data_IF_310678877677
#
_entry.id   IF_310678877677
#
_cell.length_a   1.000
_cell.length_b   1.000
_cell.length_c   1.000
_cell.angle_alpha   90.00
_cell.angle_beta   90.00
_cell.angle_gamma   90.00
#
_symmetry.space_group_name_H-M   'P 1'
#
loop_
_entity.id
_entity.type
_entity.pdbx_description
1 polymer ?
#
# COMPACT_ATOMS: atom_id res chain seq x y z
N UNK A 1 46.68 -3.12 45.92
CA UNK A 1 47.00 -3.85 44.55
C UNK A 1 47.09 -5.86 44.72
N UNK A 2 47.41 -6.04 46.03
CA UNK A 2 47.22 -7.59 46.46
C UNK A 2 45.92 -8.28 45.74
N UNK A 3 45.04 -7.31 45.88
CA UNK A 3 43.60 -8.18 45.81
C UNK A 3 43.53 -8.06 44.18
N UNK A 4 44.06 -7.08 43.18
CA UNK A 4 43.90 -7.40 41.52
C UNK A 4 44.80 -8.77 40.91
N UNK A 5 45.93 -9.13 41.53
CA UNK A 5 46.59 -10.23 41.20
C UNK A 5 46.09 -11.41 41.84
N UNK A 6 45.20 -11.85 42.84
CA UNK A 6 44.10 -12.91 42.89
C UNK A 6 42.93 -13.11 42.28
N UNK A 7 41.99 -11.85 41.73
CA UNK A 7 41.29 -11.72 40.93
C UNK A 7 42.20 -12.55 39.44
N UNK A 8 43.00 -11.88 38.92
CA UNK A 8 43.62 -12.61 37.28
C UNK A 8 43.56 -13.64 37.42
N UNK A 9 44.11 -15.12 38.64
CA UNK A 9 44.53 -15.94 38.75
C UNK A 9 42.86 -17.20 38.32
N UNK A 10 42.20 -15.58 39.10
CA UNK A 10 40.44 -16.70 39.59
C UNK A 10 40.02 -16.95 37.63
N UNK A 11 40.17 -15.92 36.97
CA UNK A 11 39.71 -15.70 35.80
C UNK A 11 40.44 -16.39 34.63
N UNK A 12 41.93 -17.13 35.03
CA UNK A 12 42.80 -17.99 34.47
C UNK A 12 42.15 -19.47 34.72
N UNK A 13 41.71 -19.47 35.85
CA UNK A 13 40.80 -20.84 36.27
C UNK A 13 39.62 -21.21 35.85
N UNK A 14 38.26 -20.24 35.44
CA UNK A 14 37.03 -19.90 34.87
C UNK A 14 37.44 -19.84 33.88
N UNK A 15 38.38 -19.53 32.78
CA UNK A 15 38.17 -19.31 31.45
C UNK A 15 37.06 -19.45 30.56
N UNK A 16 36.65 -20.82 30.59
CA UNK A 16 35.58 -21.59 30.08
C UNK A 16 34.27 -20.76 30.34
N UNK A 17 33.88 -20.51 31.79
CA UNK A 17 32.49 -20.18 32.24
C UNK A 17 32.61 -18.41 31.54
N UNK A 18 33.66 -17.88 31.77
CA UNK A 18 33.87 -16.56 31.32
C UNK A 18 33.35 -16.63 29.70
N UNK A 19 34.13 -17.46 29.34
CA UNK A 19 34.20 -17.62 27.78
C UNK A 19 32.42 -17.57 27.03
N UNK A 20 31.97 -18.36 28.05
CA UNK A 20 30.21 -19.50 27.35
C UNK A 20 29.32 -17.25 28.01
N UNK A 21 29.99 -17.57 29.15
CA UNK A 21 28.87 -16.00 29.52
C UNK A 21 29.37 -14.29 28.63
N UNK A 22 29.97 -14.37 28.35
CA UNK A 22 30.69 -13.25 27.49
C UNK A 22 29.75 -13.73 26.34
N UNK A 23 29.80 -15.00 25.94
CA UNK A 23 29.11 -15.62 24.35
C UNK A 23 27.53 -15.48 24.71
N UNK A 24 27.13 -15.79 25.53
CA UNK A 24 25.60 -15.66 25.82
C UNK A 24 25.14 -14.41 26.03
N UNK A 25 26.03 -13.49 26.54
CA UNK A 25 25.86 -11.92 26.82
C UNK A 25 26.28 -11.04 25.60
N UNK A 26 27.04 -11.61 24.49
CA UNK A 26 27.31 -10.88 23.44
C UNK A 26 25.39 -11.71 22.30
N UNK A 27 25.49 -12.80 22.31
CA UNK A 27 24.10 -13.40 21.98
C UNK A 27 22.96 -12.49 21.68
N UNK A 28 23.07 -12.43 23.27
CA UNK A 28 21.66 -11.66 23.64
C UNK A 28 21.34 -10.49 23.21
N UNK A 29 22.81 -9.88 23.06
CA UNK A 29 22.84 -8.58 22.88
C UNK A 29 22.82 -8.01 21.20
N UNK A 30 22.98 -9.26 20.63
CA UNK A 30 23.28 -9.04 18.75
C UNK A 30 21.85 -9.17 18.90
N UNK A 31 20.87 -10.25 19.58
CA UNK A 31 19.47 -10.77 18.73
C UNK A 31 18.66 -9.57 19.50
N UNK A 32 19.19 -8.88 20.58
CA UNK A 32 18.16 -7.55 21.27
C UNK A 32 18.67 -6.81 20.18
N UNK A 33 19.44 -6.03 19.63
CA UNK A 33 19.71 -5.22 19.06
C UNK A 33 19.19 -5.34 17.20
N UNK A 34 19.10 -6.65 17.16
CA UNK A 34 18.53 -7.05 16.23
C UNK A 34 16.51 -7.19 16.36
N UNK A 35 16.03 -7.10 17.23
CA UNK A 35 14.66 -6.79 17.84
C UNK A 35 14.27 -5.50 17.52
N UNK A 36 15.06 -4.85 18.19
CA UNK A 36 15.25 -3.01 18.29
C UNK A 36 15.15 -2.79 16.37
N UNK A 37 16.07 -3.31 15.59
CA UNK A 37 16.46 -2.78 14.40
C UNK A 37 14.79 -2.88 13.36
N UNK A 38 14.68 -4.39 13.71
CA UNK A 38 13.20 -4.78 13.62
C UNK A 38 11.78 -4.05 13.62
N UNK A 39 11.96 -4.00 15.28
CA UNK A 39 10.84 -3.26 15.34
C UNK A 39 10.48 -1.64 14.76
N UNK A 40 11.36 -1.05 14.19
CA UNK A 40 11.56 0.59 13.48
C UNK A 40 10.98 0.08 12.10
N UNK A 41 11.14 -0.93 11.57
CA UNK A 41 10.98 -1.36 10.49
C UNK A 41 9.42 -2.05 10.15
N UNK A 42 9.17 -2.80 11.25
CA UNK A 42 7.68 -3.37 11.53
C UNK A 42 6.61 -2.22 11.76
N UNK A 43 6.84 -1.01 12.52
CA UNK A 43 6.35 -0.05 13.01
C UNK A 43 6.20 1.05 11.71
N UNK A 44 6.85 1.18 10.80
CA UNK A 44 7.01 2.24 9.38
C UNK A 44 5.30 1.97 9.05
N UNK A 45 5.03 3.01 9.33
CA UNK A 45 3.46 3.10 9.02
C UNK A 45 3.27 3.52 7.07
N UNK A 46 4.38 3.98 6.76
CA UNK A 46 4.73 4.66 5.31
C UNK A 46 5.60 3.67 4.49
N UNK A 47 4.98 2.83 3.26
CA UNK A 47 5.88 2.31 2.44
C UNK A 47 7.37 2.86 1.83
N UNK A 48 8.77 2.09 2.20
CA UNK A 48 9.86 2.64 1.58
C UNK A 48 9.59 3.52 0.45
N UNK A 49 8.75 3.67 -0.39
CA UNK A 49 8.66 4.54 -1.51
C UNK A 49 7.82 5.43 -1.46
N UNK A 50 7.05 5.74 -0.97
CA UNK A 50 6.81 7.09 0.18
C UNK A 50 7.61 8.03 0.52
N UNK A 51 7.65 9.32 0.37
CA UNK A 51 8.84 10.24 1.23
C UNK A 51 7.68 11.55 1.61
N UNK A 52 6.59 11.55 1.95
CA UNK A 52 5.95 12.10 2.08
C UNK A 52 6.06 12.44 3.88
N UNK A 53 6.84 13.55 4.46
CA UNK A 53 6.95 13.74 5.92
C UNK A 53 5.34 14.56 6.73
N UNK A 54 4.53 14.86 5.93
CA UNK A 54 3.51 15.38 6.50
C UNK A 54 2.63 13.90 6.70
N UNK A 55 1.59 14.14 8.14
CA UNK A 55 0.87 13.35 8.14
C UNK A 55 -0.32 12.43 7.19
N UNK A 56 -0.27 11.37 7.11
CA UNK A 56 -1.43 10.60 5.55
C UNK A 56 -2.12 9.88 7.10
N UNK A 57 -3.11 9.94 6.08
CA UNK A 57 -4.67 8.75 6.57
C UNK A 57 -4.65 8.12 5.38
N UNK A 58 -5.35 6.82 5.67
CA UNK A 58 -5.75 6.13 5.02
C UNK A 58 -7.36 5.64 5.31
N UNK A 59 -7.91 6.01 4.13
CA UNK A 59 -9.22 5.68 4.00
C UNK A 59 -9.71 4.25 3.24
N UNK A 60 -10.23 3.16 4.40
CA UNK A 60 -11.04 2.24 3.91
C UNK A 60 -12.17 1.01 4.67
N UNK A 61 -12.55 0.42 4.27
CA UNK A 61 -13.61 -0.52 5.15
C UNK A 61 -12.97 -1.39 6.09
N UNK A 62 -13.19 -1.26 7.69
CA UNK A 62 -12.74 -2.92 7.82
C UNK A 62 -13.24 -4.39 8.30
N UNK A 63 -12.86 -4.88 7.83
CA UNK A 63 -13.35 -6.30 7.81
C UNK A 63 -13.27 -7.20 9.06
N UNK A 64 -14.02 -7.81 9.63
CA UNK A 64 -14.12 -8.84 10.76
C UNK A 64 -13.17 -8.76 11.68
N UNK A 65 -12.20 -9.61 10.46
CA UNK A 65 -10.59 -10.07 10.81
C UNK A 65 -9.65 -8.70 10.97
N UNK A 66 -10.20 -7.67 10.71
CA UNK A 66 -9.38 -6.25 11.39
C UNK A 66 -8.60 -5.94 10.08
N UNK A 67 -9.00 -6.90 8.89
CA UNK A 67 -8.47 -6.11 7.57
C UNK A 67 -8.44 -4.92 7.13
N UNK A 68 -7.85 -3.76 5.91
CA UNK A 68 -8.45 -2.78 5.35
C UNK A 68 -9.18 -3.73 4.03
N UNK A 69 -10.28 -3.40 4.10
CA UNK A 69 -10.92 -3.57 2.94
C UNK A 69 -11.48 -2.32 1.89
N UNK A 70 -11.45 -2.22 0.44
CA UNK A 70 -11.50 -1.34 -0.12
C UNK A 70 -12.94 -0.71 -0.42
N UNK A 71 -13.38 0.53 -0.34
CA UNK A 71 -14.90 1.29 -0.46
C UNK A 71 -14.79 1.76 -1.63
N UNK A 72 -15.98 2.13 -2.42
CA UNK A 72 -16.38 2.91 -3.05
C UNK A 72 -15.77 4.40 -3.72
N UNK A 73 -15.31 4.47 -4.74
CA UNK A 73 -14.49 5.65 -4.84
C UNK A 73 -15.51 7.20 -4.50
N UNK A 74 -17.17 7.05 -4.45
CA UNK A 74 -17.74 7.92 -4.01
C UNK A 74 -17.65 7.95 -2.52
N UNK A 75 -17.45 7.06 -1.94
CA UNK A 75 -17.70 7.11 -0.30
C UNK A 75 -15.98 7.87 -0.26
N UNK A 76 -15.25 8.03 -1.10
CA UNK A 76 -13.75 9.28 -0.86
C UNK A 76 -13.82 10.18 -0.85
N UNK A 77 -14.96 10.55 -2.00
CA UNK A 77 -14.90 12.01 -2.51
C UNK A 77 -15.42 12.95 -1.28
N UNK A 78 -16.26 12.83 -0.35
CA UNK A 78 -16.95 13.57 0.45
C UNK A 78 -15.04 14.40 1.42
N UNK A 79 -14.34 13.23 1.52
CA UNK A 79 -12.92 13.37 2.16
C UNK A 79 -12.31 14.57 2.18
N UNK A 80 -12.42 14.84 0.56
CA UNK A 80 -11.86 15.92 0.27
C UNK A 80 -12.37 17.44 0.42
N UNK A 81 -13.49 17.44 1.08
CA UNK A 81 -14.34 18.54 1.42
C UNK A 81 -14.13 19.27 3.01
N UNK A 82 -13.61 18.15 3.82
CA UNK A 82 -13.41 17.97 5.24
C UNK A 82 -12.08 19.20 5.50
N UNK A 83 -12.39 20.04 6.81
CA UNK A 83 -11.73 20.74 7.45
C UNK A 83 -10.14 20.30 7.65
N UNK A 84 -9.18 20.81 7.45
CA UNK A 84 -7.63 19.88 7.93
C UNK A 84 -7.19 19.12 6.82
N UNK A 85 -8.04 18.48 5.91
CA UNK A 85 -7.51 17.76 4.90
C UNK A 85 -6.67 18.51 3.81
N UNK A 86 -5.75 18.55 3.20
CA UNK A 86 -4.88 19.22 2.05
C UNK A 86 -4.95 18.52 0.61
N UNK A 87 -4.59 17.78 0.27
CA UNK A 87 -5.05 16.64 -0.90
C UNK A 87 -5.59 15.30 -0.70
N UNK A 88 -5.89 14.41 -1.75
CA UNK A 88 -6.30 13.06 -1.52
C UNK A 88 -5.82 12.16 -3.09
N UNK A 89 -5.18 11.18 -2.63
CA UNK A 89 -5.10 10.13 -3.37
C UNK A 89 -6.06 9.38 -3.60
N UNK A 90 -6.29 8.74 -4.86
CA UNK A 90 -7.35 7.13 -4.49
C UNK A 90 -5.83 6.14 -5.37
N UNK A 91 -6.22 5.11 -5.21
CA UNK A 91 -5.77 3.59 -5.26
C UNK A 91 -6.64 2.71 -5.60
N UNK A 92 -6.95 2.10 -6.83
CA UNK A 92 -7.86 1.22 -7.21
C UNK A 92 -7.49 -0.34 -7.26
N UNK A 93 -7.91 -1.42 -6.87
CA UNK A 93 -7.31 -2.56 -7.16
C UNK A 93 -8.16 -3.31 -8.30
N UNK A 94 -7.57 -3.89 -8.85
CA UNK A 94 -8.57 -4.94 -9.66
C UNK A 94 -7.88 -6.41 -10.06
N UNK A 95 -8.26 -7.45 -9.88
CA UNK A 95 -7.45 -9.04 -10.34
C UNK A 95 -7.79 -8.86 -12.07
N UNK A 96 -7.18 -9.00 -12.26
CA UNK A 96 -7.26 -9.37 -14.10
C UNK A 96 -6.55 -9.76 -14.80
N UNK A 97 -6.22 -10.87 -15.90
CA UNK A 97 -5.26 -11.30 -16.74
C UNK A 97 -5.08 -10.50 -17.27
N UNK A 98 -3.64 -10.95 -17.82
CA UNK A 98 -2.77 -10.00 -18.68
C UNK A 98 -2.08 -10.98 -19.69
N UNK A 99 -1.96 -11.13 -21.05
CA UNK A 99 -1.47 -11.32 -21.49
C UNK A 99 -0.30 -10.70 -22.53
N UNK A 100 0.66 -10.87 -22.09
CA UNK A 100 2.00 -10.47 -22.73
C UNK A 100 2.57 -10.79 -23.64
N UNK A 101 3.16 -10.17 -24.84
CA UNK A 101 3.91 -10.51 -26.50
C UNK A 101 4.71 -11.69 -25.45
N UNK A 102 4.70 -12.95 -26.44
CA UNK A 102 5.31 -14.14 -26.15
C UNK A 102 5.57 -14.75 -24.66
N UNK A 103 4.09 -14.49 -23.63
CA UNK A 103 4.16 -15.31 -22.79
C UNK A 103 2.88 -16.03 -22.88
N UNK A 104 2.33 -16.78 -21.78
CA UNK A 104 0.99 -17.19 -21.53
C UNK A 104 0.39 -16.26 -20.29
N UNK A 105 -0.76 -16.42 -20.40
CA UNK A 105 -1.94 -15.58 -19.84
C UNK A 105 -1.39 -15.60 -18.46
N UNK A 106 -1.33 -15.07 -17.51
CA UNK A 106 -1.15 -14.45 -16.01
C UNK A 106 -2.16 -13.78 -15.73
N UNK A 107 -2.34 -14.51 -14.09
CA UNK A 107 -3.22 -13.30 -13.33
C UNK A 107 -2.40 -12.47 -12.80
N UNK A 108 -2.69 -11.37 -12.49
CA UNK A 108 -1.90 -10.14 -12.50
C UNK A 108 -3.10 -9.38 -11.72
N UNK A 109 -2.66 -8.18 -10.80
CA UNK A 109 -3.36 -7.39 -9.68
C UNK A 109 -3.00 -5.80 -10.14
N UNK A 110 -4.20 -5.44 -11.26
CA UNK A 110 -4.08 -3.59 -11.43
C UNK A 110 -4.43 -3.02 -10.67
N UNK A 111 -2.82 -2.29 -10.29
CA UNK A 111 -3.04 -0.54 -9.44
C UNK A 111 -3.49 0.61 -10.00
N UNK A 112 -4.70 1.57 -10.29
CA UNK A 112 -5.32 2.44 -10.71
C UNK A 112 -4.55 3.42 -9.55
N UNK A 113 -3.22 4.72 -10.55
CA UNK A 113 -3.61 5.41 -9.53
C UNK A 113 -3.98 6.68 -9.98
N UNK A 114 -5.03 7.81 -9.47
CA UNK A 114 -5.05 9.02 -9.95
C UNK A 114 -4.07 9.95 -10.22
N UNK A 115 -4.27 11.42 -10.10
CA UNK A 115 -3.68 12.41 -11.03
C UNK A 115 -3.11 13.33 -9.48
N UNK A 116 -3.56 12.97 -8.68
CA UNK A 116 -3.02 13.36 -7.14
C UNK A 116 -1.56 12.40 -6.33
N UNK A 117 -1.60 11.27 -7.02
CA UNK A 117 -0.91 10.10 -6.67
C UNK A 117 0.85 10.98 -6.20
N UNK A 118 1.19 11.38 -7.10
CA UNK A 118 2.63 12.48 -7.19
C UNK A 118 2.59 13.27 -6.00
N UNK A 119 1.50 14.16 -6.09
CA UNK A 119 1.81 14.96 -4.91
C UNK A 119 1.34 14.87 -3.79
N UNK A 120 0.75 13.67 -3.44
CA UNK A 120 0.26 13.34 -1.97
C UNK A 120 1.28 12.37 -1.78
N UNK A 121 1.70 11.30 -2.35
CA UNK A 121 2.83 10.15 -1.56
C UNK A 121 4.38 10.70 -2.04
N UNK A 122 4.48 11.64 -2.89
CA UNK A 122 5.94 11.73 -3.48
C UNK A 122 6.78 10.50 -3.90
N UNK A 123 6.15 9.39 -4.23
CA UNK A 123 6.76 8.22 -4.63
C UNK A 123 8.39 8.96 -5.12
N UNK A 124 9.37 7.65 -4.50
CA UNK A 124 10.65 8.06 -5.15
C UNK A 124 10.71 7.79 -6.69
N UNK A 125 10.10 7.03 -7.24
CA UNK A 125 10.14 7.49 -8.72
C UNK A 125 8.68 8.47 -8.96
N UNK A 126 8.29 9.12 -9.95
CA UNK A 126 7.16 9.70 -10.31
C UNK A 126 6.73 8.98 -11.29
N UNK A 127 5.19 8.81 -11.54
CA UNK A 127 4.45 8.42 -12.77
C UNK A 127 3.97 9.05 -13.15
N UNK A 128 4.37 9.22 -14.81
CA UNK A 128 3.31 9.83 -15.58
C UNK A 128 1.87 9.67 -15.79
N UNK A 129 1.31 10.58 -15.56
CA UNK A 129 -0.22 10.53 -15.42
C UNK A 129 -1.04 9.56 -16.83
N UNK A 130 -0.21 9.28 -17.89
CA UNK A 130 -1.08 8.60 -18.82
C UNK A 130 0.05 7.22 -19.38
N UNK A 131 1.12 6.93 -18.00
CA UNK A 131 1.73 6.13 -18.57
C UNK A 131 1.61 4.61 -17.74
N UNK A 132 1.53 3.50 -17.97
CA UNK A 132 1.52 2.14 -17.57
C UNK A 132 2.77 1.70 -17.35
N UNK A 133 2.78 0.95 -16.21
CA UNK A 133 4.32 0.74 -15.45
C UNK A 133 3.83 -0.79 -14.91
N UNK A 134 4.83 -1.73 -15.33
CA UNK A 134 5.07 -3.15 -15.10
C UNK A 134 6.24 -2.71 -13.53
N UNK A 135 5.28 -4.09 -12.55
CA UNK A 135 6.12 -3.84 -11.89
C UNK A 135 7.24 -4.71 -11.55
N UNK A 136 8.58 -4.30 -11.13
CA UNK A 136 9.67 -5.14 -11.17
C UNK A 136 9.43 -6.59 -11.14
N UNK A 137 8.90 -6.97 -10.13
CA UNK A 137 8.50 -8.44 -10.31
C UNK A 137 7.77 -9.32 -11.20
N UNK A 138 6.69 -8.86 -11.79
CA UNK A 138 6.29 -9.06 -12.76
C UNK A 138 7.90 -8.85 -14.44
N UNK A 139 8.35 -7.79 -14.42
CA UNK A 139 9.00 -7.67 -15.42
C UNK A 139 10.15 -8.77 -15.32
N UNK A 140 10.77 -9.30 -14.08
CA UNK A 140 12.04 -10.16 -14.03
C UNK A 140 11.15 -11.42 -14.40
N UNK A 141 9.61 -12.10 -14.08
CA UNK A 141 8.88 -12.79 -14.47
C UNK A 141 9.02 -13.01 -15.71
N UNK A 142 8.91 -11.88 -16.84
CA UNK A 142 8.59 -11.93 -18.25
C UNK A 142 9.84 -11.89 -18.82
N UNK A 143 11.14 -11.72 -17.85
CA UNK A 143 12.76 -11.39 -18.78
C UNK A 143 12.57 -10.13 -19.19
N UNK A 144 11.64 -9.41 -18.78
CA UNK A 144 11.58 -8.01 -19.18
C UNK A 144 12.91 -7.13 -19.21
N UNK A 145 13.73 -7.23 -18.38
CA UNK A 145 15.15 -6.82 -18.49
C UNK A 145 16.26 -7.33 -19.90
N UNK A 146 15.91 -8.46 -20.16
CA UNK A 146 16.74 -8.91 -21.22
C UNK A 146 16.65 -8.30 -23.01
N UNK A 147 15.52 -7.66 -23.00
CA UNK A 147 15.57 -6.81 -24.02
C UNK A 147 14.89 -5.39 -23.91
N UNK A 148 15.39 -5.01 -23.62
CA UNK A 148 14.48 -3.38 -23.18
C UNK A 148 13.95 -2.49 -24.56
N UNK A 149 14.91 -3.01 -25.65
CA UNK A 149 14.81 -2.57 -26.98
C UNK A 149 13.54 -2.17 -27.67
N UNK A 150 12.74 -2.98 -27.30
CA UNK A 150 11.14 -3.37 -28.33
C UNK A 150 10.57 -2.46 -27.56
N UNK A 151 9.57 -1.70 -28.18
CA UNK A 151 8.07 -1.64 -27.42
C UNK A 151 7.10 -2.78 -26.82
N UNK A 152 7.13 -2.60 -25.56
CA UNK A 152 6.44 -3.77 -25.18
C UNK A 152 4.85 -3.54 -24.64
N UNK A 153 3.95 -4.65 -25.53
CA UNK A 153 2.31 -3.79 -25.06
C UNK A 153 2.11 -5.23 -24.00
N UNK A 154 1.02 -4.79 -23.66
CA UNK A 154 0.51 -5.87 -22.27
C UNK A 154 -1.01 -5.71 -22.97
N UNK A 155 -1.94 -6.79 -23.42
CA UNK A 155 -2.84 -6.71 -23.63
C UNK A 155 -3.63 -7.50 -22.58
N UNK A 156 -4.60 -6.92 -21.98
CA UNK A 156 -5.72 -6.57 -20.99
C UNK A 156 -6.75 -6.85 -21.40
N UNK A 157 -7.53 -8.21 -21.74
CA UNK A 157 -8.97 -8.49 -21.88
C UNK A 157 -9.83 -7.61 -21.75
N UNK A 158 -9.89 -7.13 -20.96
CA UNK A 158 -11.14 -6.25 -20.60
C UNK A 158 -10.91 -4.96 -21.06
N UNK A 159 -9.86 -4.31 -21.46
CA UNK A 159 -9.52 -3.48 -22.37
C UNK A 159 -10.16 -3.43 -23.86
N UNK A 160 -9.59 -4.82 -24.12
CA UNK A 160 -10.20 -5.19 -26.00
C UNK A 160 -9.00 -4.19 -26.24
N UNK A 161 -7.86 -3.70 -25.87
CA UNK A 161 -6.61 -2.97 -26.69
C UNK A 161 -5.38 -3.36 -26.32
N UNK A 162 -4.36 -3.06 -26.59
CA UNK A 162 -2.91 -3.06 -26.24
C UNK A 162 -2.47 -1.75 -25.36
N UNK A 163 -2.20 -2.50 -24.57
CA UNK A 163 -1.39 -0.92 -23.61
C UNK A 163 -0.29 -0.78 -23.97
N UNK A 164 0.86 -0.01 -24.02
CA UNK A 164 2.17 0.43 -24.14
C UNK A 164 2.91 0.37 -22.98
N UNK A 165 3.93 -0.52 -22.28
CA UNK A 165 4.32 -0.22 -21.19
C UNK A 165 5.21 0.33 -21.10
N UNK A 166 5.37 1.85 -20.31
CA UNK A 166 6.21 2.77 -20.24
C UNK A 166 7.45 2.98 -19.51
N UNK A 167 7.18 2.27 -18.61
CA UNK A 167 8.61 1.24 -18.13
C UNK A 167 8.32 0.59 -16.88
N UNK A 168 9.31 -0.01 -15.94
CA UNK A 168 9.66 -0.33 -14.69
C UNK A 168 9.71 0.28 -13.31
N UNK A 169 8.87 -0.43 -12.61
CA UNK A 169 8.89 0.48 -11.22
C UNK A 169 10.37 -0.14 -10.42
N UNK A 170 10.66 0.12 -9.25
CA UNK A 170 11.42 -0.37 -8.45
C UNK A 170 10.75 -1.39 -7.70
N UNK A 171 11.89 -2.39 -7.24
CA UNK A 171 11.19 -3.33 -6.00
C UNK A 171 10.71 -3.03 -4.98
N UNK A 172 10.52 -1.62 -4.40
CA UNK A 172 9.87 -1.00 -3.71
C UNK A 172 8.42 -1.07 -3.66
N UNK A 173 7.97 -0.70 -5.33
CA UNK A 173 6.81 -0.48 -5.41
C UNK A 173 6.08 -2.37 -5.82
N UNK A 174 6.89 -3.38 -5.79
CA UNK A 174 6.14 -4.62 -6.50
C UNK A 174 5.13 -5.03 -4.94
N UNK A 175 5.25 -4.04 -3.99
CA UNK A 175 3.85 -4.58 -2.81
C UNK A 175 3.32 -3.17 -1.90
N UNK A 176 1.33 -3.50 -2.32
CA UNK A 176 1.64 -2.20 -1.61
C UNK A 176 0.09 -2.58 -0.55
N UNK A 177 0.98 -3.09 0.60
CA UNK A 177 -0.07 -3.32 1.55
C UNK A 177 0.17 -4.82 1.37
N UNK A 178 -1.51 -5.56 1.35
CA UNK A 178 -1.64 -6.62 1.05
C UNK A 178 -1.70 -7.42 -0.35
N UNK A 179 -1.71 -6.01 -1.41
CA UNK A 179 -1.71 -6.32 -2.68
C UNK A 179 -0.65 -6.41 -3.30
N UNK A 180 0.11 -7.31 -4.41
CA UNK A 180 0.89 -7.40 -5.09
C UNK A 180 0.56 -6.93 -6.41
N UNK A 181 0.71 -5.60 -6.92
CA UNK A 181 0.48 -5.19 -8.48
C UNK A 181 1.52 -5.79 -9.52
N UNK A 182 0.80 -6.64 -10.50
CA UNK A 182 1.62 -6.46 -12.09
C UNK A 182 1.74 -5.54 -12.43
N UNK A 183 0.53 -4.55 -12.57
CA UNK A 183 0.87 -3.39 -13.38
C UNK A 183 0.39 -1.83 -13.11
N UNK A 184 0.97 -0.96 -12.77
CA UNK A 184 0.02 0.37 -12.20
C UNK A 184 -0.28 1.38 -13.88
N UNK A 185 -1.57 1.79 -13.67
CA UNK A 185 -2.07 2.33 -14.50
C UNK A 185 -2.77 3.45 -14.43
N UNK A 186 -3.57 4.89 -14.98
CA UNK A 186 -3.68 6.14 -14.49
C UNK A 186 -5.13 5.56 -14.45
N UNK A 187 -5.99 6.37 -13.77
CA UNK A 187 -7.25 5.88 -13.35
C UNK A 187 -8.43 6.30 -14.12
N UNK A 188 -7.50 7.75 -15.02
CA UNK A 188 -8.35 7.23 -16.83
C UNK A 188 -8.31 5.92 -17.14
N UNK A 189 -8.13 5.06 -17.05
CA UNK A 189 -8.28 3.88 -17.76
C UNK A 189 -9.25 3.09 -16.93
N UNK A 190 -9.56 3.45 -15.66
CA UNK A 190 -10.59 2.40 -14.94
C UNK A 190 -12.28 2.39 -15.17
N UNK A 191 -12.76 3.36 -15.95
CA UNK A 191 -14.00 2.95 -16.41
C UNK A 191 -14.07 1.91 -17.80
N UNK A 192 -12.44 1.61 -18.60
CA UNK A 192 -12.49 0.25 -19.36
C UNK A 192 -12.55 -0.98 -18.76
N UNK A 193 -13.15 -0.65 -17.18
CA UNK A 193 -12.65 -2.26 -16.40
C UNK A 193 -14.53 -2.39 -16.52
N UNK A 194 -15.09 -1.26 -16.74
CA UNK A 194 -16.94 -2.20 -16.83
C UNK A 194 -17.11 -2.83 -18.20
N UNK A 195 -17.74 -3.56 -17.70
CA UNK A 195 -19.02 -4.69 -18.64
C UNK A 195 -19.87 -3.61 -19.69
N UNK A 196 -19.88 -2.88 -19.21
CA UNK A 196 -21.09 -1.60 -19.81
C UNK A 196 -20.24 -0.35 -20.72
N UNK A 197 -20.74 -1.11 -22.33
CA UNK A 197 -20.14 0.09 -23.42
C UNK A 197 -21.45 0.43 -23.42
N UNK A 198 -20.85 2.21 -23.47
CA UNK A 198 -21.69 3.11 -23.63
C UNK A 198 -21.15 4.53 -24.51
N UNK A 199 -21.91 4.98 -25.11
CA UNK A 199 -21.45 5.97 -26.11
C UNK A 199 -21.09 7.20 -25.57
N UNK A 200 -21.24 7.73 -24.60
CA UNK A 200 -20.78 8.38 -23.80
C UNK A 200 -20.07 8.51 -22.72
N UNK A 201 -19.10 6.79 -22.13
CA UNK A 201 -18.87 6.49 -20.98
C UNK A 201 -19.47 6.88 -20.03
N UNK A 202 -20.33 7.32 -19.21
CA UNK A 202 -20.99 8.22 -18.46
C UNK A 202 -21.83 7.10 -17.26
N UNK A 203 -22.06 5.95 -17.74
CA UNK A 203 -22.92 4.60 -17.20
C UNK A 203 -21.53 4.04 -16.69
N UNK A 204 -20.53 3.91 -17.29
CA UNK A 204 -19.20 3.11 -17.10
C UNK A 204 -18.72 3.70 -16.04
N UNK A 205 -18.31 5.25 -16.09
CA UNK A 205 -17.84 5.94 -14.90
C UNK A 205 -18.75 6.01 -13.72
N UNK A 206 -19.98 6.22 -13.80
CA UNK A 206 -20.89 5.77 -12.36
C UNK A 206 -20.52 4.59 -11.93
N UNK A 207 -20.71 3.94 -12.87
CA UNK A 207 -21.05 1.98 -12.22
C UNK A 207 -19.32 1.64 -11.55
N UNK A 208 -18.34 1.90 -12.11
CA UNK A 208 -17.12 1.85 -11.66
C UNK A 208 -16.66 2.71 -10.67
N UNK A 209 -17.39 3.89 -10.27
CA UNK A 209 -17.38 4.66 -9.04
C UNK A 209 -18.09 4.05 -7.58
N UNK A 210 -19.44 3.19 -7.68
CA UNK A 210 -20.16 2.49 -7.25
C UNK A 210 -19.43 1.08 -6.67
N UNK A 211 -18.37 0.98 -7.24
CA UNK A 211 -17.79 -0.44 -6.95
C UNK A 211 -17.02 -0.35 -5.50
N UNK A 212 -16.50 -1.51 -4.74
CA UNK A 212 -15.86 -1.41 -4.32
C UNK A 212 -14.45 -1.65 -4.41
N UNK A 213 -13.68 -1.25 -4.88
CA UNK A 213 -12.42 -1.11 -5.43
C UNK A 213 -11.03 0.20 -4.69
N UNK A 214 -11.51 1.08 -3.98
CA UNK A 214 -10.47 2.07 -3.82
C UNK A 214 -10.23 1.86 -2.40
N UNK A 215 -9.10 2.35 -2.12
CA UNK A 215 -9.18 3.00 -1.22
C UNK A 215 -8.49 4.92 -1.35
N UNK A 216 -9.03 5.75 -0.33
CA UNK A 216 -8.82 6.72 0.09
C UNK A 216 -7.22 7.18 0.47
N UNK A 217 -6.05 7.90 0.26
CA UNK A 217 -5.04 8.44 0.95
C UNK A 217 -5.54 9.78 0.75
N UNK A 218 -5.48 10.51 2.35
CA UNK A 218 -5.73 11.91 2.41
C UNK A 218 -4.12 12.21 3.11
N UNK A 219 -3.59 13.23 2.67
CA UNK A 219 -2.30 14.62 3.06
C UNK A 219 -3.27 15.42 4.14
N UNK A 220 -2.94 15.19 5.60
CA UNK A 220 -3.84 16.25 6.57
C UNK A 220 -2.59 16.98 7.07
N UNK A 221 -3.60 18.63 7.47
CA UNK A 221 -2.54 19.32 8.10
C UNK A 221 -2.53 19.61 9.37
N UNK A 222 -1.97 19.88 10.30
CA UNK A 222 -1.38 19.94 12.07
C UNK A 222 -2.95 19.97 12.40
N UNK A 223 -3.37 19.24 13.63
CA UNK A 223 -4.25 19.46 14.06
C UNK A 223 -5.88 18.85 13.70
N UNK A 224 -5.47 17.98 12.46
CA UNK A 224 -6.60 16.72 11.60
C UNK A 224 -7.24 16.40 13.12
N UNK A 225 -8.25 16.03 12.89
CA UNK A 225 -9.07 15.03 14.13
C UNK A 225 -10.13 14.18 13.16
N UNK A 226 -9.28 12.85 13.33
CA UNK A 226 -9.76 11.63 12.58
C UNK A 226 -11.45 11.86 12.61
N UNK A 227 -11.59 11.27 14.13
CA UNK A 227 -13.21 11.21 14.10
C UNK A 227 -14.12 11.77 14.10
N UNK A 228 -13.54 13.12 14.05
CA UNK A 228 -14.54 13.89 13.67
C UNK A 228 -14.85 14.19 11.94
N UNK A 229 -13.86 13.97 11.47
CA UNK A 229 -13.57 13.29 9.90
C UNK A 229 -14.24 12.36 9.73
N UNK A 230 -14.51 11.40 9.83
CA UNK A 230 -15.78 9.98 9.63
C UNK A 230 -16.34 10.46 9.97
N UNK A 231 -16.91 11.27 11.06
CA UNK A 231 -18.05 11.42 11.77
C UNK A 231 -18.78 12.70 10.11
N UNK A 232 -18.20 13.42 10.12
CA UNK A 232 -18.74 14.12 8.77
C UNK A 232 -19.09 13.81 7.71
N UNK A 233 -18.34 12.18 7.09
CA UNK A 233 -18.80 11.33 6.22
C UNK A 233 -20.12 10.72 6.33
N UNK A 234 -20.80 10.91 7.31
CA UNK A 234 -21.90 9.87 7.53
C UNK A 234 -23.02 10.93 7.56
N UNK A 235 -23.14 12.05 7.07
CA UNK A 235 -24.33 13.02 7.50
C UNK A 235 -24.97 13.09 6.12
N UNK A 236 -26.12 13.39 5.74
CA UNK A 236 -27.25 12.93 5.39
C UNK A 236 -27.52 13.36 3.57
N UNK A 237 -26.68 12.75 2.57
CA UNK A 237 -27.29 13.28 1.03
C UNK A 237 -27.36 12.42 0.36
N UNK A 238 -27.05 10.81 0.36
CA UNK A 238 -27.33 9.86 -0.59
C UNK A 238 -27.98 8.12 -0.09
N UNK A 239 -28.96 9.09 0.81
CA UNK A 239 -29.71 7.84 1.23
C UNK A 239 -31.36 7.30 -0.08
N UNK A 240 -31.01 7.53 -1.22
CA UNK A 240 -31.80 7.01 -2.18
C UNK A 240 -30.95 6.30 -3.45
N UNK A 241 -31.10 4.62 -3.23
CA UNK A 241 -31.28 3.60 -3.78
C UNK A 241 -30.30 2.75 -3.74
N UNK A 242 -29.70 2.17 -2.82
CA UNK A 242 -28.77 1.36 -3.19
C UNK A 242 -28.77 0.84 -1.65
N UNK A 243 -29.33 0.77 -0.92
CA UNK A 243 -29.64 -0.17 0.41
C UNK A 243 -29.12 -1.57 0.85
N UNK A 244 -29.67 -2.20 -0.27
CA UNK A 244 -30.09 -3.60 -0.72
C UNK A 244 -29.00 -4.31 -1.15
N UNK A 245 -27.99 -4.86 -0.32
CA UNK A 245 -26.91 -5.92 -0.69
C UNK A 245 -25.64 -5.94 0.10
N UNK A 246 -24.54 -4.74 0.70
CA UNK A 246 -23.39 -5.42 1.24
C UNK A 246 -23.93 -4.96 2.65
N UNK A 247 -23.48 -5.96 3.49
CA UNK A 247 -23.06 -5.75 5.13
C UNK A 247 -22.79 -4.16 5.52
N UNK A 248 -22.77 -3.30 5.57
CA UNK A 248 -22.54 -2.05 5.95
C UNK A 248 -21.04 -1.94 7.02
N UNK A 249 -20.10 -2.15 6.28
CA UNK A 249 -18.76 -2.10 7.49
C UNK A 249 -18.21 -0.94 7.31
N UNK A 250 -18.46 -0.07 8.84
CA UNK A 250 -17.69 1.29 8.69
C UNK A 250 -16.66 1.66 8.01
N UNK A 251 -16.66 2.43 7.25
CA UNK A 251 -15.42 3.54 6.50
C UNK A 251 -15.11 3.70 8.11
N UNK A 252 -13.50 4.14 7.76
CA UNK A 252 -12.38 4.12 8.96
C UNK A 252 -11.23 5.16 8.42
N UNK A 253 -11.10 6.04 9.19
CA UNK A 253 -9.70 6.86 9.03
C UNK A 253 -8.78 6.18 9.54
N UNK A 254 -7.74 6.06 9.29
CA UNK A 254 -6.45 5.03 9.60
C UNK A 254 -5.40 6.16 9.42
N UNK A 255 -4.13 6.27 10.38
CA UNK A 255 -3.42 7.35 10.43
C UNK A 255 -2.13 6.08 9.49
N UNK A 256 -1.45 7.02 8.65
CA UNK A 256 -0.58 6.87 8.06
C UNK A 256 -0.67 6.36 6.62
N UNK A 257 0.03 5.35 5.82
CA UNK A 257 -0.05 4.78 4.92
C UNK A 257 -0.51 3.14 4.85
N UNK A 258 -1.52 3.05 6.00
CA UNK A 258 -2.14 1.81 6.45
C UNK A 258 -3.17 0.67 5.81
N UNK A 259 -2.42 -0.38 4.84
CA UNK A 259 -3.47 -0.79 4.11
C UNK A 259 -3.11 -2.50 4.73
N UNK A 260 -2.32 -2.72 6.34
CA UNK A 260 -2.48 -4.24 6.55
C UNK A 260 -2.75 -3.56 8.49
N UNK A 261 -4.27 -2.60 8.81
CA UNK A 261 -4.28 -2.52 10.31
C UNK A 261 -3.93 -3.48 11.33
N UNK A 262 -4.40 -5.06 10.55
CA UNK A 262 -4.44 -5.91 11.48
C UNK A 262 -2.73 -6.38 12.63
N UNK A 263 -1.87 -5.61 11.66
CA UNK A 263 -0.34 -6.08 11.74
C UNK A 263 0.24 -4.61 13.19
N UNK A 264 -1.29 -4.01 13.37
CA UNK A 264 -0.71 -3.49 14.36
C UNK A 264 -1.71 -3.46 15.66
N UNK A 265 -2.72 -4.10 15.70
CA UNK A 265 -3.60 -4.66 16.80
C UNK A 265 -2.53 -5.53 17.75
N UNK A 266 -2.30 -6.36 17.03
CA UNK A 266 -1.07 -6.95 17.59
C UNK A 266 0.37 -6.51 18.39
N UNK A 267 0.54 -5.42 18.17
CA UNK A 267 1.29 -4.02 18.87
C UNK A 267 0.53 -3.48 20.12
N UNK A 268 0.02 -3.06 19.88
CA UNK A 268 -1.09 -2.22 20.91
C UNK A 268 -1.61 -3.07 22.51
N UNK A 269 -1.46 -4.38 22.31
CA UNK A 269 -1.93 -5.08 23.44
C UNK A 269 -0.51 -5.79 23.96
N UNK A 270 0.35 -5.11 23.90
CA UNK A 270 2.17 -5.15 24.60
C UNK A 270 2.42 -4.24 25.23
N UNK A 271 1.23 -3.02 26.20
CA UNK A 271 2.17 -2.62 26.80
C UNK A 271 1.34 -2.19 27.91
#
# INVERSE_FOLDING_TARGET
MVEQLSGWRIWRRQRFLWGVLLLGLGGFSAAFSLLMQSGSQLLSLTPPWVTQERALYTLGAIERNGALATIPLEAIAPLAKQPGVSAITTLAFSNRRLRFEEAPELEGELVFFDEQFNSVLLPAQPLKSDGVYLSHAQAAAWRYQHHPEHQRWVTIPAFKQRVLIAGVLPPSMDRVGPYKPALWLPAKLLPKLSPVQSADGLLARRLVRTMPIAIGIALTQSGFDADVAVNGLAEPGSQNDIRTIMEQKPNRLLPGFTLEPQRRADTQDCY
#
